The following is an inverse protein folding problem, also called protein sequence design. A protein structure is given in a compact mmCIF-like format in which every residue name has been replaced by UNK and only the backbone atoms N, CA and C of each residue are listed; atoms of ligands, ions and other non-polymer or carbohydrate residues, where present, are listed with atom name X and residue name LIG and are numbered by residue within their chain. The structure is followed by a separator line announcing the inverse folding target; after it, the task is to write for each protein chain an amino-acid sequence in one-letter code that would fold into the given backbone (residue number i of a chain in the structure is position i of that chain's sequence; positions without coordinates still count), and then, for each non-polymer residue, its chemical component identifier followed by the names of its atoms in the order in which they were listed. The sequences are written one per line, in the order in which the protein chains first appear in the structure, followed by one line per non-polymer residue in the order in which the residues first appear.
data_IF_532672187125
#
_entry.id   IF_532672187125
#
_cell.length_a   1.000
_cell.length_b   1.000
_cell.length_c   1.000
_cell.angle_alpha   90.00
_cell.angle_beta   90.00
_cell.angle_gamma   90.00
#
_symmetry.space_group_name_H-M   'P 1'
#
loop_
_entity.id
_entity.type
_entity.pdbx_description
1 polymer ?
#
# COMPACT_ATOMS: atom_id res chain seq x y z
N UNK A 1 -4.85 -14.97 -8.15
CA UNK A 1 -3.84 -15.79 -8.63
C UNK A 1 -4.51 -17.02 -8.64
N UNK A 2 -4.11 -18.65 -9.96
CA UNK A 2 -4.02 -19.71 -9.44
C UNK A 2 -3.43 -20.28 -9.26
N UNK A 3 -3.63 -21.23 -8.28
CA UNK A 3 -2.75 -22.06 -7.72
C UNK A 3 -1.49 -22.17 -8.35
N UNK A 4 -1.28 -22.33 -9.54
CA UNK A 4 -0.35 -23.03 -11.02
C UNK A 4 0.92 -21.55 -10.42
N UNK A 5 0.15 -20.49 -10.48
CA UNK A 5 1.06 -19.06 -10.13
C UNK A 5 1.81 -18.96 -8.86
N UNK A 6 1.05 -19.81 -8.19
CA UNK A 6 1.63 -19.43 -6.60
C UNK A 6 2.34 -20.42 -5.88
N UNK A 7 2.38 -21.60 -6.79
CA UNK A 7 3.28 -22.62 -6.84
C UNK A 7 4.53 -22.31 -7.61
N UNK A 8 4.28 -21.31 -8.47
CA UNK A 8 5.93 -21.26 -9.85
C UNK A 8 6.51 -20.22 -9.02
N UNK A 9 6.10 -19.16 -8.12
CA UNK A 9 6.21 -18.06 -7.28
C UNK A 9 7.40 -18.86 -6.23
N UNK A 10 6.98 -19.81 -5.67
CA UNK A 10 7.18 -20.34 -4.15
C UNK A 10 8.50 -21.09 -4.97
N UNK A 11 8.46 -21.95 -6.33
CA UNK A 11 10.04 -22.59 -6.99
C UNK A 11 10.79 -21.69 -7.29
N UNK A 12 10.43 -20.41 -7.11
CA UNK A 12 11.73 -19.72 -7.61
C UNK A 12 12.20 -18.64 -6.86
N UNK A 13 11.98 -18.92 -5.35
CA UNK A 13 12.16 -18.37 -4.30
C UNK A 13 11.62 -16.72 -3.51
N UNK A 14 10.47 -16.79 -4.46
CA UNK A 14 9.63 -16.01 -4.02
C UNK A 14 8.80 -16.17 -2.77
N UNK A 15 8.94 -15.43 -1.94
CA UNK A 15 8.02 -15.78 -0.44
C UNK A 15 6.47 -14.83 -0.63
N UNK A 16 5.89 -15.51 0.07
CA UNK A 16 4.45 -15.10 -0.42
C UNK A 16 4.34 -14.70 1.04
N UNK A 17 3.74 -13.38 0.91
CA UNK A 17 3.19 -13.07 2.90
C UNK A 17 1.65 -12.76 2.57
N UNK A 18 1.04 -12.69 3.73
CA UNK A 18 -0.23 -12.17 3.71
C UNK A 18 -0.85 -10.77 4.79
N UNK A 19 -1.44 -10.21 4.69
CA UNK A 19 -2.07 -9.09 5.56
C UNK A 19 -3.43 -9.33 5.46
N UNK A 20 -3.87 -9.31 6.75
CA UNK A 20 -5.44 -9.08 6.82
C UNK A 20 -6.18 -7.64 7.35
N UNK A 21 -6.71 -7.80 5.89
CA UNK A 21 -7.68 -6.26 5.54
C UNK A 21 -9.06 -6.45 5.47
N UNK A 22 -9.89 -5.29 6.30
CA UNK A 22 -10.66 -5.19 6.61
C UNK A 22 -11.80 -4.23 5.83
N UNK A 23 -11.40 -4.47 3.75
CA UNK A 23 -12.19 -3.63 3.19
C UNK A 23 -13.78 -2.74 3.29
N UNK A 24 -14.12 -1.60 3.55
CA UNK A 24 -14.94 -1.47 3.31
C UNK A 24 -15.71 -1.09 2.03
N UNK A 25 -16.81 -1.24 2.01
CA UNK A 25 -17.90 -0.87 0.20
C UNK A 25 -17.33 0.99 0.21
N UNK A 26 -16.95 1.49 0.59
CA UNK A 26 -16.42 3.10 1.00
C UNK A 26 -15.15 2.57 -0.36
N UNK A 27 -14.02 2.17 0.05
CA UNK A 27 -12.76 1.65 -0.87
C UNK A 27 -13.32 2.33 -2.80
N UNK A 28 -14.46 1.38 -2.88
CA UNK A 28 -14.33 1.29 -4.37
C UNK A 28 -15.65 3.05 -4.76
N UNK A 29 -15.90 3.58 -3.62
CA UNK A 29 -16.44 5.13 -4.42
C UNK A 29 -15.84 5.92 -5.09
N UNK A 30 -16.74 6.32 -6.00
CA UNK A 30 -16.17 7.61 -7.05
C UNK A 30 -15.59 8.47 -5.83
N UNK A 31 -14.39 8.96 -6.51
CA UNK A 31 -14.55 10.66 -5.36
C UNK A 31 -15.59 11.86 -5.87
N UNK A 32 -16.06 12.41 -5.69
CA UNK A 32 -17.88 13.22 -5.51
C UNK A 32 -17.47 14.55 -5.29
N UNK A 33 -16.29 15.00 -4.91
CA UNK A 33 -15.69 16.19 -4.51
C UNK A 33 -14.98 16.60 -6.22
N UNK A 34 -15.40 17.98 -6.24
CA UNK A 34 -14.49 18.49 -7.21
C UNK A 34 -12.51 18.26 -7.25
N UNK A 35 -12.33 18.68 -5.62
CA UNK A 35 -11.25 18.55 -5.27
C UNK A 35 -10.94 17.23 -4.32
N UNK A 36 -9.59 16.89 -4.70
CA UNK A 36 -9.32 15.54 -3.96
C UNK A 36 -8.79 16.13 -2.67
N UNK A 37 -8.71 17.46 -2.32
CA UNK A 37 -8.45 17.67 -1.19
C UNK A 37 -9.82 17.58 0.08
N UNK A 38 -10.99 17.35 -0.55
CA UNK A 38 -12.32 17.84 0.13
C UNK A 38 -12.77 15.92 0.10
N UNK A 39 -12.22 15.15 -0.56
CA UNK A 39 -12.41 13.95 -0.35
C UNK A 39 -11.92 13.35 1.49
N UNK A 40 -13.00 12.84 1.54
CA UNK A 40 -12.57 11.80 3.08
C UNK A 40 -12.34 10.13 2.71
N UNK A 41 -11.49 10.26 2.92
CA UNK A 41 -11.04 8.78 3.39
C UNK A 41 -11.84 7.38 4.60
N UNK A 42 -11.86 6.73 4.02
CA UNK A 42 -12.64 5.88 4.69
C UNK A 42 -11.36 4.88 6.12
N UNK A 43 -11.45 4.62 6.94
CA UNK A 43 -10.36 3.88 7.93
C UNK A 43 -10.68 2.79 7.21
N UNK A 44 -9.70 2.50 6.80
CA UNK A 44 -9.53 0.82 6.69
C UNK A 44 -9.08 -0.39 7.95
N UNK A 45 -9.05 -0.37 8.23
CA UNK A 45 -8.65 -1.39 9.52
C UNK A 45 -7.96 -2.76 9.10
N UNK A 46 -6.93 -3.05 9.75
CA UNK A 46 -5.70 -4.07 9.10
C UNK A 46 -5.09 -4.64 10.43
N UNK A 47 -4.99 -5.88 10.29
CA UNK A 47 -3.96 -6.81 11.21
C UNK A 47 -2.63 -6.99 10.28
N UNK A 48 -1.54 -6.92 11.05
CA UNK A 48 0.02 -7.64 10.72
C UNK A 48 0.39 -8.50 11.93
N UNK A 49 1.17 -9.52 11.75
CA UNK A 49 1.87 -10.25 12.40
C UNK A 49 3.19 -9.70 12.78
N UNK A 50 4.00 -10.06 14.22
CA UNK A 50 5.36 -9.69 13.91
C UNK A 50 6.08 -10.42 13.32
N UNK A 51 6.28 -11.59 13.13
CA UNK A 51 6.49 -13.03 11.65
C UNK A 51 6.48 -12.04 10.55
N UNK A 52 5.38 -11.30 10.00
CA UNK A 52 5.21 -10.54 8.88
C UNK A 52 6.17 -9.36 8.72
N UNK A 53 6.47 -8.52 9.92
CA UNK A 53 6.72 -7.34 9.68
C UNK A 53 8.48 -7.60 10.26
N UNK A 54 8.76 -8.53 10.23
CA UNK A 54 10.44 -8.84 10.21
C UNK A 54 10.87 -9.44 9.14
N UNK A 55 9.79 -9.92 8.81
CA UNK A 55 10.22 -10.88 7.04
C UNK A 55 10.34 -9.27 6.35
N UNK A 56 9.20 -8.76 6.17
CA UNK A 56 9.33 -7.39 5.58
C UNK A 56 10.70 -6.55 5.55
N UNK A 57 11.22 -6.38 6.90
CA UNK A 57 12.30 -5.53 6.99
C UNK A 57 13.55 -6.25 6.05
N UNK A 58 13.20 -7.73 6.27
CA UNK A 58 14.44 -8.10 5.86
C UNK A 58 14.38 -8.29 4.17
N UNK A 59 13.06 -7.81 3.42
CA UNK A 59 13.14 -8.03 1.73
C UNK A 59 12.58 -6.87 1.42
N UNK A 60 13.16 -5.70 2.41
CA UNK A 60 12.98 -3.83 1.50
C UNK A 60 13.59 -3.51 0.67
N UNK A 61 13.50 -3.65 -0.63
CA UNK A 61 13.73 -3.28 -1.86
C UNK A 61 13.44 -4.31 -2.94
N UNK A 62 12.65 -4.74 -2.04
CA UNK A 62 12.08 -6.14 -3.28
C UNK A 62 10.48 -6.66 -3.18
N UNK A 63 9.96 -5.83 -2.19
CA UNK A 63 8.53 -5.68 -1.91
C UNK A 63 7.39 -5.84 -3.16
N UNK A 64 6.75 -6.43 -3.10
CA UNK A 64 5.95 -6.67 -4.87
C UNK A 64 4.45 -6.72 -3.78
N UNK A 65 3.49 -5.77 -3.86
CA UNK A 65 2.20 -5.12 -3.55
C UNK A 65 1.48 -6.13 -4.60
N UNK A 66 0.26 -7.15 -3.90
CA UNK A 66 -0.85 -7.20 -4.72
C UNK A 66 -2.13 -6.79 -4.32
N UNK A 67 -2.56 -5.76 -5.03
CA UNK A 67 -3.73 -4.75 -5.07
C UNK A 67 -3.50 -3.36 -4.09
N UNK A 68 -4.09 -2.29 -4.67
CA UNK A 68 -3.64 -0.94 -4.06
C UNK A 68 -4.27 -0.48 -2.51
N UNK A 69 -5.20 -1.33 -2.21
CA UNK A 69 -5.07 -1.65 -0.43
C UNK A 69 -4.07 -2.07 0.28
N UNK A 70 -3.54 -2.82 -0.10
CA UNK A 70 -2.11 -4.02 0.01
C UNK A 70 -1.50 -3.01 0.26
N UNK A 71 -0.99 -1.85 -0.88
CA UNK A 71 0.06 -0.57 -0.78
C UNK A 71 -0.21 0.28 0.02
N UNK A 72 -1.30 0.69 0.55
CA UNK A 72 -2.04 1.54 1.88
C UNK A 72 -1.95 1.20 2.64
N UNK A 73 -2.06 -0.50 3.09
CA UNK A 73 -1.51 -0.94 4.13
C UNK A 73 0.03 -0.91 4.34
N UNK A 74 0.92 -1.37 3.36
CA UNK A 74 2.47 -1.23 3.46
C UNK A 74 3.03 -0.04 3.70
N UNK A 75 2.70 1.27 3.21
CA UNK A 75 2.99 2.54 3.28
C UNK A 75 2.70 2.95 4.58
N UNK A 76 1.48 2.13 5.20
CA UNK A 76 1.36 2.68 6.48
C UNK A 76 2.10 2.39 7.63
N UNK A 77 2.77 1.35 7.20
CA UNK A 77 3.67 0.93 8.46
C UNK A 77 4.56 1.68 8.51
N UNK A 78 5.61 2.59 7.77
CA UNK A 78 5.93 3.30 7.75
C UNK A 78 5.82 4.08 9.14
N UNK A 79 4.79 4.78 8.49
CA UNK A 79 4.45 6.17 9.95
C UNK A 79 3.98 5.51 10.81
N UNK A 80 3.31 4.35 11.04
CA UNK A 80 3.50 3.86 12.40
C UNK A 80 4.64 3.55 13.41
N UNK A 81 5.29 3.48 12.34
CA UNK A 81 7.14 3.15 12.92
C UNK A 81 7.53 4.05 13.45
N UNK A 82 7.33 5.37 12.20
CA UNK A 82 7.62 6.98 12.65
C UNK A 82 6.96 7.51 13.89
N UNK A 83 5.65 7.05 14.03
CA UNK A 83 4.79 7.29 15.26
C UNK A 83 5.36 6.53 16.54
N UNK A 84 6.06 5.50 16.46
CA UNK A 84 6.83 4.89 17.59
C UNK A 84 7.94 5.68 17.79
N UNK A 85 8.57 6.14 17.46
CA UNK A 85 9.67 6.39 17.92
C UNK A 85 9.40 7.98 18.16
N UNK A 86 8.78 8.54 17.88
CA UNK A 86 8.26 10.01 17.97
C UNK A 86 7.74 10.11 19.75
N UNK A 87 6.56 8.98 19.34
CA UNK A 87 5.30 9.11 20.46
C UNK A 87 5.58 7.96 21.36
N UNK A 88 6.38 6.90 21.11
CA UNK A 88 6.80 5.52 21.96
C UNK A 88 5.47 4.61 21.45
N UNK A 89 4.68 4.90 20.50
CA UNK A 89 3.59 4.17 20.36
C UNK A 89 2.64 4.01 18.94
N UNK A 90 2.60 3.49 18.04
CA UNK A 90 1.72 3.42 17.24
C UNK A 90 0.79 3.94 16.99
N UNK A 91 0.53 4.99 15.96
CA UNK A 91 -1.00 5.90 16.24
C UNK A 91 -1.61 5.40 14.88
N UNK A 92 -2.67 5.54 14.39
CA UNK A 92 -3.76 5.68 13.24
C UNK A 92 -3.46 7.22 12.27
N UNK A 93 -2.87 6.33 11.13
CA UNK A 93 -2.41 7.07 10.37
C UNK A 93 -3.51 7.85 9.36
N UNK A 94 -3.05 9.32 9.52
CA UNK A 94 -4.07 10.20 9.27
C UNK A 94 -4.25 10.13 8.17
N UNK A 95 -5.19 10.73 7.05
CA UNK A 95 -5.00 11.10 5.30
C UNK A 95 -4.11 11.96 4.76
N UNK A 96 -3.74 12.85 5.35
CA UNK A 96 -3.11 13.95 5.03
C UNK A 96 -1.67 14.01 5.88
N UNK A 97 -1.26 12.65 7.07
CA UNK A 97 -0.05 12.91 7.44
C UNK A 97 1.22 12.41 6.54
N UNK A 98 1.40 11.90 5.28
CA UNK A 98 2.46 11.78 4.45
C UNK A 98 2.61 13.23 3.59
N UNK A 99 2.04 14.12 3.83
CA UNK A 99 2.35 14.86 3.07
C UNK A 99 2.21 16.27 4.29
N UNK A 100 2.25 16.24 5.48
CA UNK A 100 2.39 17.37 6.02
C UNK A 100 3.45 17.84 7.05
N UNK A 101 4.69 16.69 6.32
CA UNK A 101 6.11 17.40 7.06
C UNK A 101 7.25 16.29 5.97
N UNK A 102 8.08 17.07 5.47
CA UNK A 102 9.23 15.48 5.31
C UNK A 102 9.71 14.82 6.49
N UNK A 103 9.75 13.72 6.26
CA UNK A 103 10.10 11.96 7.35
C UNK A 103 11.68 12.00 6.51
N UNK A 104 12.71 12.19 7.60
CA UNK A 104 13.77 12.16 7.82
C UNK A 104 14.22 10.68 7.98
N UNK A 105 13.48 10.06 8.88
CA UNK A 105 13.54 8.13 9.00
C UNK A 105 13.93 7.25 8.34
N UNK A 106 15.05 6.60 8.11
CA UNK A 106 14.73 5.23 7.02
C UNK A 106 13.61 4.80 7.42
N UNK A 107 13.26 3.54 6.13
CA UNK A 107 12.11 2.55 5.93
C UNK A 107 13.04 1.45 7.16
N UNK A 108 13.64 1.23 6.92
CA UNK A 108 14.67 0.21 8.29
C UNK A 108 14.32 0.49 9.46
N UNK A 109 14.50 1.93 9.99
CA UNK A 109 14.57 2.38 11.41
C UNK A 109 12.93 2.68 11.67
N UNK A 110 12.15 3.14 10.66
CA UNK A 110 11.05 2.71 10.90
C UNK A 110 10.31 1.93 11.72
N UNK A 111 10.60 0.62 10.59
CA UNK A 111 9.87 -0.73 10.72
C UNK A 111 10.27 -1.09 11.95
N UNK A 112 11.88 -1.50 12.31
CA UNK A 112 12.24 -1.70 13.59
C UNK A 112 11.84 -1.46 14.59
N UNK A 113 11.29 -0.08 14.81
CA UNK A 113 10.83 0.75 15.94
C UNK A 113 9.16 0.14 16.16
N UNK A 114 8.47 0.23 15.14
CA UNK A 114 7.47 -0.94 15.05
C UNK A 114 7.59 -2.58 15.78
N UNK A 115 8.16 -3.09 15.19
CA UNK A 115 8.92 -4.00 15.83
C UNK A 115 8.95 -4.39 16.80
N UNK A 116 10.30 -3.71 17.36
CA UNK A 116 10.38 -3.26 18.83
C UNK A 116 9.19 -3.01 19.89
N UNK A 117 8.42 -1.89 19.43
CA UNK A 117 7.27 -1.77 20.11
C UNK A 117 6.32 -2.80 20.51
N UNK A 118 6.00 -4.01 19.10
CA UNK A 118 5.30 -5.30 19.30
C UNK A 118 6.23 -6.14 20.18
N UNK A 119 7.28 -6.17 20.24
CA UNK A 119 8.43 -7.03 21.16
C UNK A 119 7.94 -6.68 22.72
N UNK A 120 8.69 -5.68 22.76
CA UNK A 120 8.28 -4.72 23.83
C UNK A 120 6.57 -4.99 25.22
N UNK A 121 5.88 -5.06 24.30
CA UNK A 121 4.36 -5.25 24.67
C UNK A 121 3.89 -6.78 24.32
N UNK A 122 4.27 -7.96 24.28
CA UNK A 122 3.89 -9.04 23.79
C UNK A 122 3.47 -8.95 23.18
N UNK A 123 3.24 -8.21 22.13
CA UNK A 123 2.58 -8.71 20.85
C UNK A 123 2.53 -9.28 19.83
N UNK A 124 1.72 -10.15 19.50
CA UNK A 124 2.38 -11.42 18.19
C UNK A 124 1.54 -10.55 16.90
N UNK A 125 0.95 -10.21 17.04
CA UNK A 125 -0.08 -9.42 16.18
C UNK A 125 -0.33 -8.03 16.69
N UNK A 126 -0.36 -6.88 15.65
CA UNK A 126 -1.04 -5.19 15.85
C UNK A 126 -2.23 -5.19 14.97
N UNK A 127 -2.97 -4.92 15.53
CA UNK A 127 -4.34 -4.53 14.68
C UNK A 127 -4.76 -2.69 15.19
N UNK A 128 -4.49 -2.17 13.96
CA UNK A 128 -4.64 -1.23 13.36
C UNK A 128 -5.65 -0.29 12.15
N UNK A 129 -5.43 0.66 12.04
CA UNK A 129 -5.66 1.24 10.45
C UNK A 129 -5.56 2.40 10.08
N UNK A 130 -5.86 2.54 8.58
CA UNK A 130 -5.13 3.78 7.78
C UNK A 130 -5.78 4.17 7.55
N UNK A 131 -5.61 5.83 7.45
CA UNK A 131 -7.00 6.68 6.04
C UNK A 131 -5.67 7.54 5.07
N UNK A 132 -4.74 6.68 4.70
CA UNK A 132 -3.88 7.62 3.89
C UNK A 132 -4.36 7.58 2.80
N UNK A 133 -4.08 9.01 2.29
CA UNK A 133 -4.48 8.76 0.85
C UNK A 133 -3.13 8.73 -0.17
N UNK A 134 -3.07 8.02 -0.82
CA UNK A 134 -1.68 8.48 -2.23
C UNK A 134 -2.24 8.68 -3.55
N UNK A 135 -1.80 10.32 -3.59
CA UNK A 135 -1.71 11.10 -4.42
C UNK A 135 -0.52 11.52 -5.49
N UNK A 136 -0.06 11.77 -6.65
CA UNK A 136 1.07 12.64 -6.97
C UNK A 136 1.52 13.52 -6.30
N UNK A 137 2.71 13.11 -6.12
CA UNK A 137 4.12 13.56 -5.06
C UNK A 137 4.00 12.60 -4.02
N UNK A 138 3.46 11.39 -3.57
CA UNK A 138 3.34 10.24 -2.36
C UNK A 138 5.19 9.75 -2.37
N UNK A 139 5.79 9.87 -1.83
CA UNK A 139 7.10 9.35 -1.00
C UNK A 139 6.94 7.87 -0.59
N UNK A 140 6.71 7.23 -1.81
CA UNK A 140 6.87 5.48 -1.80
C UNK A 140 8.29 5.23 -0.88
N UNK A 141 7.78 4.28 0.20
CA UNK A 141 8.89 3.77 1.21
C UNK A 141 9.43 2.65 1.32
N UNK A 142 8.13 1.43 1.25
CA UNK A 142 8.29 0.48 1.41
C UNK A 142 8.03 -0.77 -0.16
N UNK A 143 6.73 -0.28 -0.61
CA UNK A 143 6.41 -0.89 -1.92
C UNK A 143 7.68 -0.65 -3.27
N UNK A 144 8.01 -1.43 -3.83
CA UNK A 144 8.77 -1.45 -4.97
C UNK A 144 8.26 -2.04 -6.35
N UNK A 145 7.25 -2.53 -5.92
CA UNK A 145 6.22 -3.20 -7.66
C UNK A 145 4.73 -3.33 -6.88
N UNK A 146 3.90 -3.35 -7.88
CA UNK A 146 2.12 -3.16 -7.95
C UNK A 146 1.60 -4.21 -8.76
N UNK A 147 1.18 -4.82 -8.43
CA UNK A 147 0.03 -6.06 -9.41
C UNK A 147 -1.44 -5.56 -8.94
N UNK A 148 -2.00 -4.75 -9.63
CA UNK A 148 -3.26 -4.57 -9.68
C UNK A 148 -3.96 -4.15 -10.73
N UNK A 149 -5.60 -4.57 -11.10
CA UNK A 149 -6.08 -4.05 -12.15
C UNK A 149 -6.67 -2.87 -12.64
N UNK A 150 -6.98 -2.57 -13.87
CA UNK A 150 -7.20 -1.36 -14.33
C UNK A 150 -8.61 -0.88 -13.75
N UNK A 151 -8.15 0.67 -13.05
CA UNK A 151 -9.33 1.16 -12.58
C UNK A 151 -9.99 2.44 -13.19
N UNK A 152 -11.17 2.57 -12.41
CA UNK A 152 -11.54 4.04 -13.22
C UNK A 152 -11.40 5.16 -12.93
N UNK A 153 -11.85 5.88 -13.92
CA UNK A 153 -11.14 7.47 -13.76
C UNK A 153 -11.59 7.58 -12.31
N UNK A 154 -11.82 8.59 -12.14
CA UNK A 154 -12.13 9.76 -11.29
C UNK A 154 -12.08 8.60 -9.84
N UNK A 155 -11.12 7.94 -9.43
CA UNK A 155 -11.32 7.24 -8.25
C UNK A 155 -9.82 7.65 -7.71
N UNK A 156 -9.94 7.19 -6.28
CA UNK A 156 -8.71 7.28 -5.79
C UNK A 156 -7.31 6.15 -5.71
N UNK A 157 -8.26 4.88 -6.32
CA UNK A 157 -7.14 4.04 -6.93
C UNK A 157 -6.26 4.62 -8.20
N UNK A 158 -6.88 5.01 -9.03
CA UNK A 158 -6.58 6.33 -9.97
C UNK A 158 -5.24 6.68 -9.98
N UNK A 159 -5.33 7.91 -8.50
CA UNK A 159 -4.31 8.64 -8.17
C UNK A 159 -3.44 8.33 -7.35
N UNK A 160 -3.63 6.75 -6.74
CA UNK A 160 -2.43 5.33 -6.96
C UNK A 160 -1.11 5.56 -7.51
N UNK A 161 -2.28 4.99 -8.33
CA UNK A 161 -1.59 4.13 -9.70
C UNK A 161 -0.54 5.44 -10.34
N UNK A 162 -1.44 6.53 -10.68
CA UNK A 162 -0.47 8.07 -11.05
C UNK A 162 0.90 8.46 -10.18
N UNK A 163 0.55 8.46 -8.66
CA UNK A 163 1.60 8.41 -7.79
C UNK A 163 2.96 7.55 -8.22
N UNK A 164 2.35 6.28 -8.44
CA UNK A 164 3.10 5.10 -8.50
C UNK A 164 4.53 5.09 -9.87
N UNK A 165 3.63 5.54 -10.83
CA UNK A 165 4.32 5.38 -12.07
C UNK A 165 4.68 7.24 -12.86
N UNK A 166 4.88 7.77 -11.46
CA UNK A 166 5.33 9.19 -11.77
C UNK A 166 4.52 10.13 -13.10
N UNK A 167 3.40 10.08 -12.84
CA UNK A 167 2.25 10.54 -13.73
C UNK A 167 2.19 9.76 -15.45
N UNK A 168 3.10 8.68 -15.61
CA UNK A 168 3.15 8.23 -16.67
C UNK A 168 1.52 6.80 -16.89
N UNK A 169 0.37 7.20 -16.00
CA UNK A 169 -0.30 6.19 -16.08
C UNK A 169 -1.58 6.46 -17.17
N UNK A 170 -1.28 7.51 -17.93
CA UNK A 170 -2.24 7.72 -19.03
C UNK A 170 -1.91 6.60 -20.34
N UNK A 171 -0.53 6.78 -20.43
CA UNK A 171 -0.12 6.46 -21.39
C UNK A 171 0.14 4.32 -21.23
N UNK A 172 -0.25 4.07 -20.21
CA UNK A 172 -0.39 2.41 -19.84
C UNK A 172 -2.41 2.52 -20.12
N UNK A 173 -2.67 3.09 -19.80
CA UNK A 173 -4.45 3.18 -19.75
C UNK A 173 -4.57 2.81 -21.38
N UNK A 174 -4.40 4.19 -22.12
CA UNK A 174 -3.68 4.37 -23.93
C UNK A 174 -3.85 2.99 -24.34
N UNK A 175 -2.98 2.28 -23.87
CA UNK A 175 -2.20 0.88 -24.20
C UNK A 175 -3.43 0.20 -24.56
N UNK A 176 -3.79 -0.49 -22.83
CA UNK A 176 -4.55 -1.03 -22.22
C UNK A 176 -5.93 -1.08 -23.52
N UNK A 177 -6.07 0.44 -23.54
CA UNK A 177 -7.85 0.14 -24.27
C UNK A 177 -7.61 0.19 -25.81
N UNK A 178 -6.67 0.33 -26.00
CA UNK A 178 -6.14 0.00 -27.82
C UNK A 178 -6.12 -1.38 -27.70
N UNK A 179 -5.37 -2.14 -27.18
CA UNK A 179 -5.33 -3.80 -26.81
C UNK A 179 -6.41 -4.87 -26.39
N UNK A 180 -7.77 -4.10 -26.11
CA UNK A 180 -9.04 -4.81 -25.21
C UNK A 180 -8.71 -5.39 -24.14
N UNK A 181 -7.65 -4.75 -23.45
CA UNK A 181 -7.57 -5.28 -21.75
C UNK A 181 -8.71 -5.43 -21.20
N UNK A 182 -9.49 -6.11 -20.29
CA UNK A 182 -10.73 -5.67 -19.42
C UNK A 182 -10.16 -5.11 -18.38
N UNK A 183 -11.01 -4.03 -17.89
CA UNK A 183 -11.08 -3.20 -16.64
C UNK A 183 -11.79 -4.22 -15.72
N UNK A 184 -11.24 -3.29 -14.39
CA UNK A 184 -11.87 -3.53 -12.90
C UNK A 184 -11.85 -4.89 -12.09
N UNK A 185 -12.63 -5.17 -11.25
CA UNK A 185 -12.28 -6.74 -10.54
C UNK A 185 -12.07 -7.76 -11.30
N UNK A 186 -12.63 -8.04 -12.47
CA UNK A 186 -12.72 -9.02 -13.61
C UNK A 186 -12.11 -9.22 -14.48
N UNK A 187 -11.13 -7.82 -14.57
CA UNK A 187 -10.74 -7.68 -15.91
C UNK A 187 -8.81 -8.07 -15.60
N UNK A 188 -8.36 -7.61 -16.40
CA UNK A 188 -7.03 -7.74 -16.84
C UNK A 188 -5.84 -6.97 -15.55
N UNK A 189 -5.17 -7.45 -15.30
CA UNK A 189 -3.48 -6.74 -14.25
C UNK A 189 -2.72 -6.63 -15.04
N UNK A 190 -1.88 -5.19 -14.78
CA UNK A 190 -1.10 -4.43 -14.70
C UNK A 190 0.06 -5.23 -13.40
N UNK A 191 1.54 -5.07 -14.24
CA UNK A 191 2.60 -5.17 -13.43
C UNK A 191 3.07 -4.17 -13.63
N UNK A 192 3.11 -3.12 -12.40
CA UNK A 192 4.22 -1.72 -12.23
C UNK A 192 5.16 -1.61 -11.35
N UNK A 193 6.26 -1.06 -12.07
CA UNK A 193 7.28 -0.48 -10.98
C UNK A 193 7.10 0.90 -10.73
N UNK A 194 8.26 0.84 -9.47
CA UNK A 194 7.68 2.57 -9.44
C UNK A 194 9.15 3.14 -9.94
N UNK A 195 8.71 4.17 -10.26
CA UNK A 195 9.32 5.37 -10.52
C UNK A 195 9.99 6.57 -9.77
#
# INVERSE_FOLDING_TARGET
FPETVLSSLTSKDISIQTVCLHVGAGTFLPVKSEKVSEHTMHREPFVITLDFLKTLIGRLGKVIAVGTTSVRTLESLYYLGVSCIENGRPETVEQWAPYSRDYEYSTSSALEALASYMEANGLTSLQTGTRIIIVPGFKFRVVDVLVTNFHQPQSTLLLLISAFVDGDWKSIYDYALANDFRFLSYGDSSLLFRR
#
